data_IF_690424238086
#
_entry.id   IF_690424238086
#
_cell.length_a   1.000
_cell.length_b   1.000
_cell.length_c   1.000
_cell.angle_alpha   90.00
_cell.angle_beta   90.00
_cell.angle_gamma   90.00
#
_symmetry.space_group_name_H-M   'P 1'
#
loop_
_entity.id
_entity.type
_entity.pdbx_description
1 polymer ?
#
# COMPACT_ATOMS: atom_id res chain seq x y z
N UNK A 1 -51.42 39.11 -21.01
CA UNK A 1 -51.09 38.08 -22.02
C UNK A 1 -49.79 37.47 -21.69
N UNK A 2 -50.24 36.77 -20.84
CA UNK A 2 -49.05 35.69 -19.98
C UNK A 2 -48.64 35.04 -20.81
N UNK A 3 -46.94 34.88 -21.42
CA UNK A 3 -46.38 34.61 -22.30
C UNK A 3 -45.85 32.81 -21.23
N UNK A 4 -46.17 32.14 -21.76
CA UNK A 4 -45.12 30.89 -20.94
C UNK A 4 -43.60 30.49 -21.08
N UNK A 5 -43.28 31.00 -19.96
CA UNK A 5 -42.15 30.25 -19.30
C UNK A 5 -41.56 29.47 -20.06
N UNK A 6 -40.87 29.11 -21.17
CA UNK A 6 -39.84 28.16 -21.31
C UNK A 6 -38.94 27.52 -20.68
N UNK A 7 -39.48 26.31 -19.55
CA UNK A 7 -39.14 25.81 -18.54
C UNK A 7 -37.73 24.71 -19.40
N UNK A 8 -38.00 24.34 -20.48
CA UNK A 8 -37.21 22.89 -21.48
C UNK A 8 -36.08 23.47 -21.49
N UNK A 9 -35.35 25.13 -21.62
CA UNK A 9 -34.34 25.47 -21.84
C UNK A 9 -33.33 25.75 -20.54
N UNK A 10 -34.06 25.95 -19.52
CA UNK A 10 -33.22 26.33 -18.33
C UNK A 10 -32.34 25.05 -17.33
N UNK A 11 -33.39 23.58 -18.02
CA UNK A 11 -32.79 22.55 -17.62
C UNK A 11 -32.18 21.65 -18.05
N UNK A 12 -32.01 22.43 -19.49
CA UNK A 12 -30.95 22.05 -20.65
C UNK A 12 -29.56 22.45 -19.94
N UNK A 13 -29.76 24.03 -20.08
CA UNK A 13 -28.33 24.79 -18.97
C UNK A 13 -27.78 24.25 -17.95
N UNK A 14 -28.90 24.24 -16.59
CA UNK A 14 -28.40 23.59 -15.55
C UNK A 14 -27.79 21.74 -15.73
N UNK A 15 -28.00 20.76 -16.40
CA UNK A 15 -27.53 19.70 -16.72
C UNK A 15 -26.47 19.88 -17.63
N UNK A 16 -25.61 21.08 -18.09
CA UNK A 16 -24.65 21.41 -19.55
C UNK A 16 -23.80 21.41 -18.16
N UNK A 17 -24.27 22.70 -17.30
CA UNK A 17 -23.10 23.22 -16.01
C UNK A 17 -22.93 22.17 -14.88
N UNK A 18 -23.86 21.12 -14.83
CA UNK A 18 -23.11 20.07 -13.88
C UNK A 18 -22.43 19.25 -14.45
N UNK A 19 -22.78 19.07 -15.73
CA UNK A 19 -22.10 17.70 -16.55
C UNK A 19 -20.30 18.43 -16.61
N UNK A 20 -19.88 19.83 -16.81
CA UNK A 20 -18.77 20.44 -17.43
C UNK A 20 -18.03 20.60 -15.96
N UNK A 21 -18.38 20.52 -14.97
CA UNK A 21 -18.45 20.72 -13.79
C UNK A 21 -17.81 19.29 -13.13
N UNK A 22 -18.20 18.14 -13.67
CA UNK A 22 -18.10 16.64 -13.21
C UNK A 22 -16.65 16.46 -14.29
N UNK A 23 -16.69 16.94 -15.71
CA UNK A 23 -15.86 16.64 -16.40
C UNK A 23 -14.56 17.50 -16.17
N UNK A 24 -14.68 18.53 -15.72
CA UNK A 24 -13.25 19.49 -14.85
C UNK A 24 -12.82 18.59 -13.64
N UNK A 25 -13.65 18.00 -12.90
CA UNK A 25 -13.44 17.34 -11.47
C UNK A 25 -12.86 15.98 -11.98
N UNK A 26 -13.29 15.62 -13.62
CA UNK A 26 -12.88 13.88 -13.82
C UNK A 26 -11.17 14.47 -14.47
N UNK A 27 -11.46 15.68 -15.29
CA UNK A 27 -9.34 15.88 -15.85
C UNK A 27 -8.79 16.28 -14.96
N UNK A 28 -9.40 16.44 -13.52
CA UNK A 28 -7.96 16.65 -12.63
C UNK A 28 -7.34 15.82 -11.97
N UNK A 29 -8.38 14.49 -12.00
CA UNK A 29 -7.60 13.36 -11.14
C UNK A 29 -6.34 12.74 -12.02
N UNK A 30 -5.17 12.67 -11.70
CA UNK A 30 -4.01 11.79 -12.50
C UNK A 30 -4.48 10.41 -12.72
N UNK A 31 -5.07 10.19 -13.45
CA UNK A 31 -5.91 9.14 -14.09
C UNK A 31 -4.31 8.50 -14.52
N UNK A 32 -3.49 8.55 -15.00
CA UNK A 32 -2.14 7.90 -15.17
C UNK A 32 -1.51 7.27 -13.86
N UNK A 33 -1.68 8.07 -12.99
CA UNK A 33 -0.75 7.74 -11.45
C UNK A 33 -2.24 6.82 -10.60
N UNK A 34 -3.18 6.87 -10.73
CA UNK A 34 -3.78 6.37 -10.50
C UNK A 34 -4.28 4.65 -10.82
N UNK A 35 -4.06 4.76 -12.68
CA UNK A 35 -4.01 3.35 -13.12
C UNK A 35 -2.54 2.95 -12.77
N UNK A 36 -1.88 3.40 -12.50
CA UNK A 36 -0.12 2.93 -12.60
C UNK A 36 -0.28 2.49 -10.90
N UNK A 37 -0.72 2.82 -9.73
CA UNK A 37 -1.04 2.59 -8.70
C UNK A 37 -2.05 1.38 -8.48
N UNK A 38 -3.12 1.19 -9.29
CA UNK A 38 -3.85 -0.27 -9.45
C UNK A 38 -3.38 -1.51 -10.07
N UNK A 39 -2.40 -0.67 -11.30
CA UNK A 39 -1.44 -1.84 -12.00
C UNK A 39 -0.29 -2.24 -11.04
N UNK A 40 0.43 -1.34 -10.32
CA UNK A 40 1.38 -1.51 -9.59
C UNK A 40 0.45 -2.74 -8.13
N UNK A 41 -0.66 -2.27 -7.58
CA UNK A 41 -1.33 -3.02 -6.53
C UNK A 41 -1.70 -4.75 -7.14
N UNK A 42 -2.35 -4.50 -8.00
CA UNK A 42 -2.76 -5.65 -8.99
C UNK A 42 -1.46 -6.59 -9.30
N UNK A 43 -0.66 -5.78 -10.12
CA UNK A 43 0.67 -6.65 -9.81
C UNK A 43 1.21 -7.55 -8.79
N UNK A 44 1.52 -6.84 -7.74
CA UNK A 44 1.83 -6.99 -6.49
C UNK A 44 1.34 -8.23 -5.88
N UNK A 45 -0.29 -7.80 -5.74
CA UNK A 45 -1.09 -9.01 -5.51
C UNK A 45 -1.20 -10.31 -6.16
N UNK A 46 -1.32 -10.11 -7.65
CA UNK A 46 -1.06 -11.39 -8.62
C UNK A 46 0.25 -12.24 -8.65
N UNK A 47 1.35 -11.58 -8.11
CA UNK A 47 2.65 -11.83 -7.93
C UNK A 47 2.48 -12.93 -7.13
N UNK A 48 1.83 -12.24 -5.80
CA UNK A 48 1.94 -12.95 -4.38
C UNK A 48 1.26 -14.18 -4.26
N UNK A 49 0.31 -13.60 -5.10
CA UNK A 49 -0.64 -14.65 -5.26
C UNK A 49 -0.69 -16.14 -5.84
N UNK A 50 -0.43 -15.75 -7.26
CA UNK A 50 -0.14 -17.19 -8.42
C UNK A 50 1.88 -17.58 -7.84
N UNK A 51 1.77 -16.40 -7.28
CA UNK A 51 3.44 -17.00 -6.77
C UNK A 51 3.53 -18.04 -5.96
N UNK A 52 2.68 -18.07 -4.83
CA UNK A 52 2.09 -18.84 -3.87
C UNK A 52 1.52 -20.08 -4.33
N UNK A 53 0.62 -20.02 -4.74
CA UNK A 53 0.26 -21.67 -5.88
C UNK A 53 0.95 -22.00 -6.27
N UNK A 54 1.58 -21.48 -7.36
CA UNK A 54 2.54 -22.02 -8.20
C UNK A 54 3.88 -22.33 -7.58
N UNK A 55 4.10 -22.07 -6.76
CA UNK A 55 5.33 -22.22 -5.76
C UNK A 55 4.29 -23.72 -5.18
N UNK A 56 3.38 -23.71 -4.16
CA UNK A 56 3.02 -24.94 -3.36
C UNK A 56 2.94 -26.28 -4.80
N UNK A 57 2.44 -25.74 -5.78
CA UNK A 57 1.83 -26.74 -6.95
C UNK A 57 3.21 -27.81 -7.51
N UNK A 58 4.47 -26.10 -7.62
CA UNK A 58 5.63 -27.09 -7.89
C UNK A 58 5.89 -28.26 -6.74
N UNK A 59 5.57 -27.74 -5.20
CA UNK A 59 6.65 -28.79 -4.48
C UNK A 59 5.90 -30.06 -4.29
N UNK A 60 4.65 -29.82 -4.66
CA UNK A 60 3.59 -30.81 -4.72
C UNK A 60 4.06 -32.02 -5.79
N UNK A 61 4.38 -31.43 -6.62
CA UNK A 61 4.70 -32.63 -8.14
C UNK A 61 5.85 -32.99 -7.93
N UNK A 62 6.87 -32.43 -6.96
CA UNK A 62 8.89 -32.74 -7.10
C UNK A 62 8.69 -33.53 -6.00
N UNK A 63 7.53 -33.14 -4.57
CA UNK A 63 7.51 -34.42 -3.43
C UNK A 63 7.01 -35.61 -4.43
N UNK A 64 5.86 -35.66 -5.27
CA UNK A 64 4.73 -37.33 -5.71
C UNK A 64 5.77 -37.60 -6.72
N UNK A 65 6.66 -37.11 -7.41
CA UNK A 65 7.11 -37.45 -8.84
C UNK A 65 9.05 -37.79 -8.66
N UNK A 66 9.47 -36.93 -7.86
CA UNK A 66 11.07 -36.63 -8.10
C UNK A 66 12.09 -37.39 -6.93
N UNK A 67 11.47 -38.36 -5.32
CA UNK A 67 12.68 -38.95 -4.98
C UNK A 67 12.60 -38.98 -3.12
N UNK A 68 12.65 -40.18 -2.20
CA UNK A 68 12.75 -40.29 -1.56
C UNK A 68 14.26 -40.30 -0.82
N UNK A 69 15.30 -39.06 -1.85
CA UNK A 69 16.77 -39.24 -1.52
C UNK A 69 16.65 -37.82 -1.29
N UNK A 70 16.10 -36.73 -1.59
CA UNK A 70 16.13 -35.31 -1.89
C UNK A 70 15.88 -33.99 -1.21
N UNK A 71 15.69 -34.81 0.37
CA UNK A 71 14.84 -33.88 1.42
C UNK A 71 15.54 -32.56 1.84
N UNK A 72 16.97 -32.24 1.97
CA UNK A 72 17.70 -31.39 1.88
C UNK A 72 18.12 -30.33 0.73
N UNK A 73 17.35 -30.57 -0.14
CA UNK A 73 17.97 -30.05 -0.84
C UNK A 73 16.20 -29.45 -0.89
N UNK A 74 15.42 -30.29 -1.16
CA UNK A 74 14.05 -29.34 -1.21
C UNK A 74 13.47 -28.28 -0.30
N UNK A 75 13.61 -28.84 0.89
CA UNK A 75 13.49 -28.04 2.10
C UNK A 75 14.76 -26.60 2.12
N UNK A 76 15.18 -26.71 1.65
CA UNK A 76 16.42 -25.36 1.71
C UNK A 76 15.88 -24.46 0.22
N UNK A 77 14.97 -24.80 -0.72
CA UNK A 77 14.36 -24.16 -1.76
C UNK A 77 13.20 -23.54 -1.12
N UNK A 78 12.60 -24.24 -0.27
CA UNK A 78 11.16 -23.71 0.44
C UNK A 78 11.12 -22.78 1.58
N UNK A 79 12.34 -22.87 2.27
CA UNK A 79 12.84 -21.95 2.95
C UNK A 79 13.65 -20.82 2.83
N UNK A 80 14.01 -20.81 1.32
CA UNK A 80 14.66 -19.97 0.61
C UNK A 80 13.52 -18.92 -0.38
N UNK A 81 12.64 -19.47 -0.65
CA UNK A 81 11.03 -18.68 -1.24
C UNK A 81 10.82 -18.06 -0.21
N UNK A 82 10.05 -17.93 1.30
CA UNK A 82 10.11 -17.84 1.75
C UNK A 82 10.63 -16.75 2.22
N UNK A 83 11.55 -17.41 2.49
CA UNK A 83 12.81 -15.69 2.72
C UNK A 83 13.20 -14.74 2.02
N UNK A 84 12.65 -14.95 0.78
CA UNK A 84 12.55 -13.76 -0.48
C UNK A 84 11.14 -13.35 -0.47
N UNK A 85 10.23 -14.12 0.23
CA UNK A 85 8.69 -13.71 0.16
C UNK A 85 9.12 -12.68 1.27
N UNK A 86 9.26 -12.87 2.49
CA UNK A 86 9.50 -11.91 3.68
C UNK A 86 10.19 -10.48 3.21
N UNK A 87 11.23 -11.04 2.52
CA UNK A 87 12.39 -9.71 2.07
C UNK A 87 11.49 -8.53 1.38
N UNK A 88 10.65 -9.23 0.12
CA UNK A 88 10.44 -8.48 -0.73
C UNK A 88 9.03 -7.81 -0.05
N UNK A 89 8.08 -8.53 0.88
CA UNK A 89 7.40 -7.68 1.65
C UNK A 89 7.11 -6.77 2.84
N UNK A 90 8.67 -7.02 3.21
CA UNK A 90 9.29 -5.71 3.87
C UNK A 90 10.05 -4.53 3.38
N UNK A 91 10.40 -4.81 2.41
CA UNK A 91 11.16 -4.06 1.31
C UNK A 91 9.56 -3.07 0.74
N UNK A 92 8.72 -3.53 0.56
CA UNK A 92 7.67 -2.89 0.48
C UNK A 92 7.26 -2.06 1.80
N UNK A 93 6.94 -2.79 2.40
CA UNK A 93 6.43 -1.87 3.94
C UNK A 93 7.39 -0.69 4.07
N UNK A 94 8.39 -0.52 3.66
CA UNK A 94 9.56 0.62 3.78
C UNK A 94 9.21 1.55 2.88
N UNK A 95 8.78 1.11 1.70
CA UNK A 95 8.86 2.12 0.60
C UNK A 95 7.44 2.71 1.05
N UNK A 96 6.59 2.02 1.20
CA UNK A 96 4.95 2.69 1.45
C UNK A 96 4.78 3.48 2.75
N UNK A 97 5.87 3.15 3.72
CA UNK A 97 6.60 4.10 4.63
C UNK A 97 6.66 5.37 4.23
N UNK A 98 7.90 5.41 3.16
CA UNK A 98 8.81 6.42 2.44
C UNK A 98 6.94 7.30 2.04
N UNK A 99 6.36 6.56 0.88
CA UNK A 99 5.03 7.35 0.44
C UNK A 99 4.46 8.22 1.34
N UNK A 100 3.91 7.16 2.49
CA UNK A 100 3.08 7.63 3.67
C UNK A 100 3.95 8.87 4.42
N UNK A 101 5.21 9.15 4.79
CA UNK A 101 5.81 9.96 5.45
C UNK A 101 6.33 11.40 4.02
N UNK A 102 5.98 10.74 2.59
CA UNK A 102 6.59 11.72 1.86
C UNK A 102 5.08 12.95 1.71
N UNK A 103 3.99 11.90 1.38
CA UNK A 103 2.23 12.36 1.12
C UNK A 103 1.64 13.13 2.43
N UNK A 104 2.16 13.14 3.61
CA UNK A 104 1.90 13.89 4.69
C UNK A 104 2.74 15.09 4.19
N UNK A 105 3.54 16.04 3.91
CA UNK A 105 3.92 16.97 3.46
C UNK A 105 3.18 18.17 2.70
N UNK A 106 2.77 17.33 1.58
CA UNK A 106 1.38 18.56 0.76
C UNK A 106 0.18 18.43 1.34
N UNK A 107 -0.31 17.02 2.34
CA UNK A 107 -1.49 17.21 3.61
C UNK A 107 -1.32 18.52 4.76
N UNK A 108 -0.07 18.85 5.18
CA UNK A 108 0.23 19.88 6.03
C UNK A 108 -0.26 20.91 5.30
N UNK A 109 0.81 21.43 3.66
CA UNK A 109 1.03 22.11 3.22
C UNK A 109 -1.04 22.89 3.05
N UNK A 110 -1.63 22.23 2.50
CA UNK A 110 -2.97 22.21 2.44
C UNK A 110 -3.51 22.57 3.79
N UNK A 111 -3.23 21.79 4.14
CA UNK A 111 -4.05 22.21 6.02
C UNK A 111 -3.48 23.64 6.23
N UNK A 112 -2.39 24.16 6.35
CA UNK A 112 -2.18 25.33 7.03
C UNK A 112 -2.55 25.90 6.10
N UNK A 113 -2.81 26.08 4.93
CA UNK A 113 -3.47 26.95 4.11
C UNK A 113 -4.94 27.06 4.16
N UNK A 114 -5.67 26.34 4.05
CA UNK A 114 -7.04 25.69 4.53
C UNK A 114 -7.43 26.24 6.22
N UNK A 115 -6.35 26.09 7.33
CA UNK A 115 -6.83 26.89 8.23
C UNK A 115 -6.67 28.17 8.69
N UNK A 116 -5.50 28.88 7.25
CA UNK A 116 -5.71 30.18 6.90
C UNK A 116 -6.77 31.12 5.99
N UNK A 117 -7.30 30.49 5.40
CA UNK A 117 -8.40 30.28 4.71
C UNK A 117 -9.76 30.62 5.32
N UNK A 118 -10.01 29.56 6.20
CA UNK A 118 -10.98 29.77 7.53
C UNK A 118 -10.90 30.98 8.58
N UNK A 119 -9.79 30.75 9.04
CA UNK A 119 -9.07 32.71 9.67
C UNK A 119 -9.48 33.61 9.26
N UNK A 120 -9.37 34.00 7.73
CA UNK A 120 -9.71 35.36 6.99
C UNK A 120 -11.42 34.85 6.85
N UNK A 121 -11.96 33.98 6.94
CA UNK A 121 -13.41 34.10 6.54
C UNK A 121 -13.80 34.34 8.21
N UNK A 122 -13.73 34.81 9.42
CA UNK A 122 -13.91 34.97 10.32
C UNK A 122 -14.04 36.46 10.68
N UNK A 123 -15.89 36.87 11.64
CA UNK A 123 -15.73 38.27 12.01
C UNK A 123 -15.10 39.19 12.12
N UNK A 124 -14.34 38.36 12.68
CA UNK A 124 -13.14 39.68 13.59
C UNK A 124 -11.73 40.16 12.59
N UNK A 125 -11.81 40.31 11.62
CA UNK A 125 -10.87 40.25 10.24
C UNK A 125 -11.60 41.63 9.85
N UNK A 126 -12.42 42.53 10.49
CA UNK A 126 -13.35 43.51 9.60
C UNK A 126 -13.17 44.80 9.76
N UNK A 127 -11.61 45.01 9.90
CA UNK A 127 -11.36 46.60 9.66
C UNK A 127 -9.86 46.93 9.72
N UNK A 128 -8.49 45.57 10.04
CA UNK A 128 -6.97 46.20 9.91
C UNK A 128 -6.00 45.28 9.27
N UNK A 129 -6.95 44.25 9.32
CA UNK A 129 -5.77 42.87 9.21
C UNK A 129 -6.32 41.94 7.87
N UNK A 130 -6.68 41.81 7.24
CA UNK A 130 -6.74 40.93 6.30
C UNK A 130 -5.48 40.98 4.95
N UNK A 131 -5.40 42.17 5.11
CA UNK A 131 -3.96 42.18 4.50
C UNK A 131 -2.37 42.37 4.66
N UNK A 132 -2.69 41.83 6.30
CA UNK A 132 -1.45 41.25 6.92
C UNK A 132 -1.72 39.51 6.81
N UNK A 133 -3.07 39.27 6.66
CA UNK A 133 -2.60 37.77 6.98
C UNK A 133 -2.36 37.29 5.16
N UNK A 134 -0.88 36.58 5.57
CA UNK A 134 -0.29 36.12 4.65
C UNK A 134 0.38 34.48 4.54
N UNK A 135 0.12 33.71 3.48
CA UNK A 135 0.65 32.93 3.39
C UNK A 135 2.25 32.55 2.18
N UNK A 136 2.80 32.22 3.13
CA UNK A 136 4.57 32.67 2.37
C UNK A 136 5.02 30.99 1.75
N UNK A 137 4.84 30.47 0.70
CA UNK A 137 4.86 28.98 0.54
C UNK A 137 6.74 28.55 0.05
N UNK A 138 7.35 29.49 0.88
CA UNK A 138 8.73 29.54 0.47
C UNK A 138 9.19 28.90 1.94
N UNK A 139 8.40 29.40 3.12
CA UNK A 139 8.61 28.56 4.51
C UNK A 139 8.72 27.00 4.47
N UNK A 140 8.08 26.03 3.26
CA UNK A 140 7.65 24.86 3.02
C UNK A 140 8.79 24.21 2.32
N UNK A 141 9.91 24.87 1.90
CA UNK A 141 11.11 24.56 0.78
C UNK A 141 10.52 23.88 -0.32
N UNK A 142 9.87 24.18 -0.62
CA UNK A 142 9.04 23.67 -2.52
C UNK A 142 9.74 24.62 -3.25
N UNK A 143 9.68 26.15 -3.04
CA UNK A 143 10.31 26.68 -3.60
C UNK A 143 11.27 27.86 -3.70
N UNK A 144 12.69 28.10 -3.99
CA UNK A 144 13.61 28.70 -3.87
C UNK A 144 13.44 30.42 -3.46
N UNK A 145 13.79 30.66 -2.59
CA UNK A 145 13.33 31.40 -1.56
C UNK A 145 13.46 33.09 -2.83
N UNK A 146 14.10 33.17 -4.13
CA UNK A 146 14.08 34.41 -4.93
C UNK A 146 12.91 34.38 -5.76
N UNK A 147 11.82 33.04 -5.23
CA UNK A 147 10.30 33.02 -6.63
C UNK A 147 9.95 34.02 -6.12
N UNK A 148 9.38 34.88 -7.06
CA UNK A 148 8.12 36.27 -7.34
C UNK A 148 7.02 35.19 -7.92
N UNK A 149 6.07 35.36 -7.42
CA UNK A 149 5.31 34.90 -6.09
C UNK A 149 5.64 33.91 -5.38
N UNK A 150 6.20 34.25 -4.35
CA UNK A 150 6.66 33.21 -3.19
C UNK A 150 5.51 33.39 -2.35
N UNK A 151 4.79 34.62 -1.91
CA UNK A 151 3.81 34.57 -0.96
C UNK A 151 2.85 35.29 -1.51
N UNK A 152 1.62 34.88 -0.89
CA UNK A 152 0.08 35.17 -1.30
C UNK A 152 -0.44 35.75 -0.24
N UNK A 153 -1.29 36.79 -0.20
CA UNK A 153 -1.54 38.15 1.01
C UNK A 153 -2.99 38.66 0.62
N UNK A 154 -4.07 38.43 1.52
CA UNK A 154 -5.44 39.38 1.33
C UNK A 154 -6.30 38.76 0.51
N UNK A 155 -6.80 39.95 -0.92
CA UNK A 155 -7.80 39.12 -1.86
C UNK A 155 -7.17 38.02 -2.17
N UNK A 156 -5.32 38.49 -3.07
CA UNK A 156 -5.66 37.12 -3.78
C UNK A 156 -5.32 36.05 -2.78
N UNK A 157 -4.87 35.62 -1.59
CA UNK A 157 -5.11 34.65 -0.93
C UNK A 157 -7.02 34.26 -0.99
N UNK A 158 -7.73 35.15 -0.17
CA UNK A 158 -9.05 34.65 -0.65
C UNK A 158 -9.65 34.41 -2.43
N UNK A 159 -9.08 34.85 -3.00
CA UNK A 159 -9.49 33.99 -4.74
C UNK A 159 -9.32 32.75 -4.48
N UNK A 160 -7.82 32.39 -3.82
CA UNK A 160 -6.81 30.95 -4.28
C UNK A 160 -7.80 30.28 -2.95
N UNK A 161 -8.11 30.67 -2.02
CA UNK A 161 -9.21 29.64 -1.03
C UNK A 161 -10.56 29.46 -1.58
N UNK A 162 -11.45 30.23 -2.75
CA UNK A 162 -12.52 30.29 -3.35
C UNK A 162 -12.58 29.63 -4.40
N UNK A 163 -10.96 29.09 -4.57
CA UNK A 163 -11.49 28.36 -5.88
C UNK A 163 -11.51 26.46 -5.98
N UNK A 164 -12.26 26.36 -6.83
CA UNK A 164 -12.82 24.96 -6.40
C UNK A 164 -11.55 23.55 -6.43
N UNK A 165 -10.34 23.78 -7.58
CA UNK A 165 -9.08 23.10 -7.54
C UNK A 165 -8.48 23.12 -6.87
N UNK A 166 -8.44 23.89 -5.73
CA UNK A 166 -7.65 23.85 -4.30
C UNK A 166 -8.24 23.32 -3.19
N UNK A 167 -9.23 23.49 -3.41
CA UNK A 167 -10.76 22.08 -2.36
C UNK A 167 -10.27 20.89 -2.65
N UNK A 168 -10.53 20.70 -4.49
CA UNK A 168 -10.58 19.31 -4.61
C UNK A 168 -8.87 18.79 -4.83
N UNK A 169 -7.92 19.42 -4.75
CA UNK A 169 -6.53 19.24 -4.84
C UNK A 169 -6.56 18.40 -2.71
N UNK A 170 -6.93 19.84 -2.12
CA UNK A 170 -6.84 19.22 -0.51
C UNK A 170 -7.52 17.91 -0.11
N UNK A 171 -8.96 17.82 -0.75
CA UNK A 171 -9.36 16.46 -0.69
C UNK A 171 -8.77 15.28 -0.75
N UNK A 172 -8.05 15.48 -2.33
CA UNK A 172 -7.49 14.30 -3.06
C UNK A 172 -6.07 13.82 -1.96
N UNK A 173 -5.39 14.64 -1.29
CA UNK A 173 -4.12 14.44 -0.48
C UNK A 173 -4.65 14.02 0.51
N UNK A 174 -5.54 14.46 1.19
CA UNK A 174 -6.13 13.61 2.67
C UNK A 174 -6.41 12.12 2.48
N UNK A 175 -7.58 11.87 1.04
CA UNK A 175 -7.96 10.43 0.71
C UNK A 175 -6.25 9.47 0.47
N UNK A 176 -5.64 10.04 -0.27
CA UNK A 176 -4.29 9.79 -0.74
C UNK A 176 -3.37 9.15 0.60
N UNK A 177 -3.04 10.17 1.16
CA UNK A 177 -2.44 9.85 3.17
C UNK A 177 -3.15 8.78 3.62
N UNK A 178 -4.52 8.81 4.12
CA UNK A 178 -5.22 7.64 4.04
C UNK A 178 -5.15 6.29 3.90
N UNK A 179 -5.14 6.42 1.97
CA UNK A 179 -4.81 5.39 1.79
C UNK A 179 -3.21 4.57 1.72
N UNK A 180 -2.66 5.40 1.79
CA UNK A 180 -1.06 5.19 2.03
C UNK A 180 -0.87 4.55 3.67
N UNK A 181 -1.97 5.07 4.40
CA UNK A 181 -1.90 4.73 6.09
C UNK A 181 -2.48 3.55 5.81
N UNK A 182 -3.81 3.18 5.32
CA UNK A 182 -4.32 2.28 5.15
C UNK A 182 -3.19 0.85 4.71
N UNK A 183 -2.73 1.01 3.38
CA UNK A 183 -1.81 0.18 3.25
C UNK A 183 -0.57 -0.23 3.88
N UNK A 184 -0.20 0.50 4.78
CA UNK A 184 1.13 0.05 5.72
C UNK A 184 0.54 -0.75 6.78
N UNK A 185 -1.33 -0.21 7.23
CA UNK A 185 -1.26 -1.11 8.22
C UNK A 185 -2.30 -1.86 7.84
N UNK A 186 -2.11 -2.70 6.76
CA UNK A 186 -2.46 -3.93 6.35
C UNK A 186 -1.41 -4.56 6.11
N UNK A 187 0.27 -3.89 6.04
CA UNK A 187 1.12 -4.85 5.71
C UNK A 187 1.21 -5.21 6.76
N UNK A 188 1.48 -4.02 8.03
CA UNK A 188 1.84 -4.84 9.45
C UNK A 188 0.89 -6.14 9.85
N UNK A 189 -0.04 -6.03 9.42
CA UNK A 189 -1.16 -7.02 9.77
C UNK A 189 -0.76 -8.06 9.35
N UNK A 190 -0.74 -7.89 7.76
CA UNK A 190 0.17 -9.28 7.36
C UNK A 190 1.29 -9.96 7.57
N UNK A 191 1.92 -8.67 7.86
CA UNK A 191 3.66 -9.32 8.78
C UNK A 191 3.85 -9.95 10.26
N UNK A 192 2.53 -9.30 10.96
CA UNK A 192 2.11 -10.32 11.74
C UNK A 192 1.76 -11.57 12.01
N UNK A 193 0.74 -12.05 10.64
CA UNK A 193 0.05 -13.74 10.85
C UNK A 193 0.67 -14.28 9.89
N UNK A 194 1.95 -13.59 9.08
CA UNK A 194 3.18 -14.05 7.96
C UNK A 194 3.87 -14.73 9.42
N UNK A 195 4.74 -14.22 10.78
CA UNK A 195 5.55 -14.44 11.39
C UNK A 195 4.91 -15.29 12.45
N UNK A 196 3.49 -15.38 12.85
CA UNK A 196 3.15 -16.36 13.14
C UNK A 196 2.94 -18.01 12.40
N UNK A 197 2.83 -17.71 10.83
CA UNK A 197 3.08 -18.91 10.09
C UNK A 197 4.14 -19.30 10.03
N UNK A 198 5.04 -18.66 9.96
CA UNK A 198 6.56 -18.80 9.55
C UNK A 198 7.23 -19.41 11.18
N UNK A 199 6.46 -19.26 12.37
CA UNK A 199 6.92 -19.86 13.31
C UNK A 199 6.48 -21.17 13.36
N UNK A 200 5.07 -21.83 12.86
CA UNK A 200 4.66 -22.63 13.06
C UNK A 200 5.52 -23.75 12.16
N UNK A 201 5.36 -23.14 10.91
CA UNK A 201 6.46 -24.15 9.58
C UNK A 201 7.63 -24.55 10.18
N UNK A 202 8.10 -23.22 11.15
CA UNK A 202 9.67 -23.74 11.72
C UNK A 202 9.34 -25.05 12.34
N UNK A 203 8.22 -24.94 13.28
CA UNK A 203 8.18 -26.00 14.27
C UNK A 203 7.47 -27.25 13.63
N UNK A 204 6.96 -27.42 12.34
CA UNK A 204 6.79 -28.79 11.90
C UNK A 204 7.77 -29.00 11.27
N UNK A 205 8.81 -28.10 10.64
CA UNK A 205 9.94 -28.51 9.26
C UNK A 205 11.27 -29.25 11.08
N UNK A 206 11.24 -28.91 12.09
CA UNK A 206 12.18 -29.51 13.19
C UNK A 206 11.12 -30.37 13.48
N UNK A 207 9.83 -30.58 13.18
CA UNK A 207 9.13 -31.98 13.59
C UNK A 207 9.65 -33.27 12.50
N UNK A 208 9.59 -32.88 11.42
CA UNK A 208 9.60 -33.74 10.48
C UNK A 208 11.22 -34.18 10.51
N UNK A 209 12.33 -33.16 10.34
CA UNK A 209 13.84 -33.52 10.71
C UNK A 209 13.69 -35.13 11.91
N UNK A 210 12.86 -34.04 13.15
CA UNK A 210 13.17 -35.64 14.08
C UNK A 210 12.32 -36.90 13.90
N UNK A 211 11.33 -36.98 13.20
CA UNK A 211 10.85 -38.37 12.35
C UNK A 211 11.82 -38.75 11.87
N UNK A 212 12.35 -38.22 10.84
CA UNK A 212 13.11 -38.80 10.14
C UNK A 212 14.32 -39.31 10.33
N UNK A 213 14.88 -38.87 11.07
CA UNK A 213 16.01 -39.53 12.10
C UNK A 213 15.44 -40.84 13.14
N UNK A 214 14.45 -40.59 13.76
CA UNK A 214 13.78 -41.42 14.27
C UNK A 214 13.58 -42.60 13.77
N UNK A 215 13.06 -42.78 12.52
CA UNK A 215 12.81 -43.75 11.41
C UNK A 215 14.07 -44.44 10.96
N UNK A 216 15.07 -43.66 10.76
CA UNK A 216 16.57 -43.94 10.51
C UNK A 216 17.34 -44.88 11.59
N UNK A 217 16.78 -44.31 12.75
CA UNK A 217 17.49 -45.48 14.30
C UNK A 217 16.84 -46.44 13.98
N UNK A 218 15.25 -46.56 13.80
CA UNK A 218 14.43 -47.46 14.12
C UNK A 218 14.57 -48.95 13.18
N UNK A 219 15.50 -48.19 11.93
CA UNK A 219 15.52 -49.32 10.57
C UNK A 219 17.00 -50.06 10.92
N UNK A 220 18.06 -49.18 11.33
CA UNK A 220 19.36 -49.63 12.08
C UNK A 220 19.24 -50.84 12.79
N UNK A 221 18.34 -50.12 13.98
CA UNK A 221 18.47 -51.31 14.97
C UNK A 221 17.43 -53.03 14.73
N UNK A 222 16.85 -52.50 13.53
CA UNK A 222 16.43 -53.88 13.23
C UNK A 222 16.88 -54.80 11.96
N UNK A 223 18.17 -54.06 11.11
CA UNK A 223 19.03 -54.95 10.61
C UNK A 223 20.12 -55.10 11.86
N UNK A 224 20.54 -54.79 12.74
CA UNK A 224 21.57 -55.13 13.79
C UNK A 224 20.71 -56.83 14.50
N UNK A 225 19.39 -56.55 14.75
CA UNK A 225 18.41 -57.59 15.45
C UNK A 225 18.58 -59.13 14.28
N UNK A 226 18.24 -58.09 12.80
CA UNK A 226 17.81 -59.45 12.07
C UNK A 226 19.10 -60.10 11.50
N UNK A 227 20.12 -59.58 11.56
CA UNK A 227 21.52 -59.95 11.84
C UNK A 227 22.21 -60.94 12.56
N UNK A 228 21.82 -60.29 13.74
CA UNK A 228 22.09 -61.12 15.15
C UNK A 228 21.29 -62.38 14.99
N UNK A 229 19.96 -62.76 14.46
CA UNK A 229 18.90 -63.80 14.67
C UNK A 229 19.79 -64.65 13.77
N UNK A 230 20.31 -63.89 12.26
CA UNK A 230 20.73 -64.79 11.09
C UNK A 230 22.35 -65.83 11.79
N UNK A 231 23.24 -64.91 12.38
CA UNK A 231 24.59 -65.46 13.43
C UNK A 231 23.85 -66.56 14.28
N UNK A 232 22.77 -66.66 15.09
CA UNK A 232 22.63 -67.54 16.00
C UNK A 232 22.00 -69.21 15.59
N UNK A 233 21.28 -68.44 14.20
CA UNK A 233 20.91 -70.01 13.77
C UNK A 233 21.45 -70.46 12.39
N UNK A 234 23.17 -69.80 12.73
CA UNK A 234 24.05 -70.50 11.68
C UNK A 234 24.96 -71.61 12.31
N UNK A 235 23.93 -72.14 13.31
CA UNK A 235 25.20 -72.55 15.07
C UNK A 235 24.33 -73.73 15.60
#
# INVERSE_FOLDING_TARGET
METPYDDTDDERQEKRGCFECCIKCLGGVPYASLVATILCFSGVALFCGCGHVALTGTLTILENHFSKITTDHAMLTDIAKITIFVFLTYILGIAWLGVFGFSAVPVFLFYNMWSTCAAMRSPMANLTSIENICVDVRQYGIIPWNATPGKACGSTLGDICNTSEFYLSYHLYIVACAGAGATVIALIHYLMILSANWAYLKDASHLHAYQDIKMKEERELQDIQSRSKECLNSY
#
